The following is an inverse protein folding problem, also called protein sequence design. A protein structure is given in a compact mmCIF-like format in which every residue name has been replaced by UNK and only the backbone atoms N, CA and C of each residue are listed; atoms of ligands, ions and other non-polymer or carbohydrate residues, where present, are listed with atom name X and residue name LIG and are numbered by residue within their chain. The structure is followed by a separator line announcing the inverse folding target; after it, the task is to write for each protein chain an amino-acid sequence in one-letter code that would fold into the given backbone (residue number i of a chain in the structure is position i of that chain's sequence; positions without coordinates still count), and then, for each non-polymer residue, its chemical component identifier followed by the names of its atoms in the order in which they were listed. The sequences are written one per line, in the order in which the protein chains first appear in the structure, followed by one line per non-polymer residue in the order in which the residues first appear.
data_IF_010182716125
#
_entry.id   IF_010182716125
#
_cell.length_a   1.000
_cell.length_b   1.000
_cell.length_c   1.000
_cell.angle_alpha   90.00
_cell.angle_beta   90.00
_cell.angle_gamma   90.00
#
_symmetry.space_group_name_H-M   'P 1'
#
loop_
_entity.id
_entity.type
_entity.pdbx_description
1 polymer ?
#
# COMPACT_ATOMS: atom_id res chain seq x y z
N UNK A 1 19.97 6.95 -0.37
CA UNK A 1 18.83 7.65 0.37
C UNK A 1 17.77 7.61 -0.65
N UNK A 2 17.04 6.90 -0.33
CA UNK A 2 16.03 7.00 -1.42
C UNK A 2 14.67 8.21 -0.94
N UNK A 3 14.40 9.47 -1.27
CA UNK A 3 14.21 10.21 -0.60
C UNK A 3 12.34 9.85 -1.10
N UNK A 4 11.65 9.32 -0.46
CA UNK A 4 10.28 9.16 -0.72
C UNK A 4 9.45 10.38 -0.69
N UNK A 5 8.25 10.42 -2.26
CA UNK A 5 7.73 11.67 -2.03
C UNK A 5 6.75 11.49 -2.65
N UNK A 6 5.47 12.94 -2.23
CA UNK A 6 3.95 12.04 -2.98
C UNK A 6 4.01 12.48 -4.59
N UNK A 7 3.19 11.53 -4.96
CA UNK A 7 2.84 11.70 -6.42
C UNK A 7 2.22 13.27 -6.35
N UNK A 8 1.69 13.42 -7.45
CA UNK A 8 0.87 14.78 -7.62
C UNK A 8 -0.26 14.79 -8.12
N UNK A 9 -1.32 15.66 -8.00
CA UNK A 9 -2.62 15.34 -8.13
C UNK A 9 -3.26 14.45 -9.55
N UNK A 10 -2.37 14.76 -10.20
CA UNK A 10 -2.33 14.31 -11.64
C UNK A 10 -2.11 13.13 -11.74
N UNK A 11 -0.63 12.79 -11.18
CA UNK A 11 -0.51 11.34 -10.83
C UNK A 11 -1.56 10.63 -9.83
N UNK A 12 -1.61 10.92 -9.36
CA UNK A 12 -3.08 10.27 -8.03
C UNK A 12 -4.13 10.22 -8.92
N UNK A 13 -4.73 11.32 -10.07
CA UNK A 13 -6.10 10.52 -10.50
C UNK A 13 -5.65 9.56 -11.61
N UNK A 14 -4.46 9.44 -11.99
CA UNK A 14 -4.09 8.28 -12.89
C UNK A 14 -3.93 7.24 -12.52
N UNK A 15 -3.79 6.98 -11.17
CA UNK A 15 -3.90 5.80 -10.44
C UNK A 15 -4.89 5.09 -9.92
N UNK A 16 -6.04 5.95 -9.98
CA UNK A 16 -7.60 5.53 -10.05
C UNK A 16 -8.25 5.05 -11.56
N UNK A 17 -7.30 5.23 -12.59
CA UNK A 17 -7.71 4.62 -13.91
C UNK A 17 -7.45 3.22 -13.73
N UNK A 18 -8.50 2.50 -14.10
CA UNK A 18 -8.21 0.93 -14.70
C UNK A 18 -8.49 -0.08 -13.89
N UNK A 19 -8.38 -1.17 -13.44
CA UNK A 19 -8.78 -2.61 -12.76
C UNK A 19 -8.76 -1.99 -11.44
N UNK A 20 -9.37 -2.44 -10.44
CA UNK A 20 -9.14 -2.05 -8.91
C UNK A 20 -7.96 -2.99 -8.53
N UNK A 21 -7.08 -2.68 -7.53
CA UNK A 21 -5.86 -3.25 -7.30
C UNK A 21 -6.44 -5.12 -6.37
N UNK A 22 -8.09 -4.49 -5.94
CA UNK A 22 -8.65 -5.92 -5.39
C UNK A 22 -9.17 -6.80 -6.43
N UNK A 23 -9.02 -6.75 -7.73
CA UNK A 23 -9.45 -7.40 -8.59
C UNK A 23 -7.86 -8.05 -9.69
N UNK A 24 -7.36 -6.89 -9.33
CA UNK A 24 -5.74 -6.67 -9.99
C UNK A 24 -4.71 -6.77 -9.14
N UNK A 25 -4.05 -7.29 -8.02
CA UNK A 25 -3.52 -6.59 -7.26
C UNK A 25 -1.75 -6.74 -7.63
N UNK A 26 -1.48 -6.85 -8.67
CA UNK A 26 -0.12 -7.35 -8.81
C UNK A 26 0.56 -5.91 -9.77
N UNK A 27 1.79 -5.85 -10.10
CA UNK A 27 2.36 -4.60 -10.44
C UNK A 27 2.11 -4.06 -11.55
N UNK A 28 1.67 -2.50 -11.49
CA UNK A 28 1.60 -1.71 -12.75
C UNK A 28 2.44 -0.93 -12.99
N UNK A 29 2.13 -0.20 -14.14
CA UNK A 29 2.48 1.23 -15.02
C UNK A 29 2.62 2.42 -14.09
N UNK A 30 4.01 2.81 -13.24
CA UNK A 30 3.78 4.14 -12.74
C UNK A 30 3.57 5.22 -13.34
N UNK A 31 2.49 6.24 -12.91
CA UNK A 31 2.23 7.07 -13.82
C UNK A 31 3.28 8.22 -13.51
N UNK A 32 4.38 8.15 -13.01
CA UNK A 32 5.39 9.50 -12.60
C UNK A 32 7.14 8.67 -13.28
N UNK A 33 7.38 7.63 -13.25
CA UNK A 33 8.55 7.62 -14.04
C UNK A 33 8.19 6.08 -15.14
N UNK A 34 6.82 5.36 -15.48
CA UNK A 34 6.60 4.30 -16.46
C UNK A 34 6.68 3.17 -16.28
N UNK A 35 7.85 3.06 -14.98
CA UNK A 35 8.05 1.28 -14.84
C UNK A 35 7.31 0.59 -14.01
N UNK A 36 7.12 -0.10 -14.80
CA UNK A 36 5.90 -1.45 -13.93
C UNK A 36 6.38 -1.92 -12.69
N UNK A 37 6.53 -1.09 -11.67
CA UNK A 37 6.41 -1.36 -10.14
C UNK A 37 5.56 -0.73 -9.55
N UNK A 38 4.54 -0.19 -9.90
CA UNK A 38 3.57 0.36 -8.85
C UNK A 38 2.75 -0.66 -7.94
N UNK A 39 2.68 -0.57 -6.85
CA UNK A 39 2.59 -2.19 -5.73
C UNK A 39 1.93 -1.16 -5.14
N UNK A 40 0.64 -2.08 -4.10
CA UNK A 40 -0.45 -1.52 -3.33
C UNK A 40 0.05 -2.48 -2.26
N UNK A 41 -1.06 -1.83 -1.27
CA UNK A 41 -0.75 -2.40 0.09
C UNK A 41 -1.99 -1.83 1.20
N UNK A 42 -2.90 -2.92 1.62
CA UNK A 42 -4.32 -2.46 2.47
C UNK A 42 -3.98 -2.74 3.45
N UNK A 43 -4.11 -2.13 4.91
CA UNK A 43 -4.52 -2.45 6.24
C UNK A 43 -6.11 -1.72 7.05
N UNK A 44 -6.70 -2.64 7.59
CA UNK A 44 -7.72 -1.99 8.32
C UNK A 44 -7.65 -2.35 10.09
N UNK A 45 -6.95 -1.03 10.54
CA UNK A 45 -6.66 -1.45 12.11
C UNK A 45 -7.74 -1.40 12.89
N UNK A 46 -7.96 -2.50 13.56
CA UNK A 46 -8.63 -2.84 14.31
C UNK A 46 -9.38 -1.81 15.76
N UNK A 47 -8.31 -0.99 15.84
CA UNK A 47 -8.50 0.36 16.80
C UNK A 47 -9.18 1.11 16.13
N UNK A 48 -9.93 1.29 14.98
CA UNK A 48 -10.39 2.58 14.40
C UNK A 48 -12.00 2.81 14.97
N UNK A 49 -12.57 3.78 15.32
CA UNK A 49 -13.86 4.06 15.78
C UNK A 49 -14.90 3.55 15.01
N UNK A 50 -14.52 3.40 13.52
CA UNK A 50 -15.66 3.59 12.28
C UNK A 50 -14.48 2.52 11.68
N UNK A 51 -14.66 1.54 11.09
CA UNK A 51 -14.48 -0.06 9.92
C UNK A 51 -13.63 1.47 8.61
N UNK A 52 -12.21 1.53 8.82
CA UNK A 52 -11.84 2.18 7.97
C UNK A 52 -10.63 1.30 7.18
N UNK A 53 -10.72 1.68 6.36
CA UNK A 53 -9.24 0.83 4.89
C UNK A 53 -8.09 1.76 4.63
N UNK A 54 -7.16 1.59 4.94
CA UNK A 54 -6.06 2.78 4.92
C UNK A 54 -5.38 1.88 3.63
N UNK A 55 -4.94 2.56 2.69
CA UNK A 55 -4.41 1.90 1.24
C UNK A 55 -2.93 2.85 1.30
N UNK A 56 -1.84 2.20 1.06
CA UNK A 56 -0.75 3.08 0.58
C UNK A 56 -0.33 2.20 -0.44
N UNK A 57 -0.30 3.02 -1.94
CA UNK A 57 -0.10 2.82 -3.10
C UNK A 57 1.77 3.13 -3.36
N UNK A 58 2.30 2.49 -4.19
CA UNK A 58 4.05 3.21 -3.75
C UNK A 58 4.63 2.58 -5.16
N UNK A 59 5.92 2.97 -5.98
CA UNK A 59 6.07 2.75 -6.44
C UNK A 59 7.95 2.07 -6.48
N UNK A 60 8.64 0.96 -6.26
CA UNK A 60 9.58 0.77 -6.06
C UNK A 60 10.74 0.89 -6.98
N UNK A 61 10.80 2.10 -7.79
CA UNK A 61 11.31 2.92 -9.05
C UNK A 61 11.99 4.07 -8.68
N UNK A 62 10.80 4.81 -7.86
CA UNK A 62 10.92 6.20 -8.31
C UNK A 62 11.10 6.75 -6.69
N UNK A 63 10.37 5.88 -5.67
CA UNK A 63 9.79 6.32 -4.02
C UNK A 63 8.82 7.10 -4.22
N UNK A 64 8.07 7.36 -5.24
CA UNK A 64 6.66 8.03 -4.95
C UNK A 64 5.28 7.24 -4.44
N UNK A 65 5.14 7.86 -3.77
CA UNK A 65 3.55 7.06 -3.14
C UNK A 65 2.58 7.83 -2.48
N UNK A 66 1.71 7.84 -2.55
CA UNK A 66 0.37 8.00 -1.59
C UNK A 66 -0.50 7.03 -0.88
N UNK A 67 -0.72 7.44 0.48
CA UNK A 67 -1.57 7.14 1.49
C UNK A 67 -3.05 7.45 1.15
N UNK A 68 -4.30 7.02 1.75
CA UNK A 68 -5.67 7.06 1.08
C UNK A 68 -6.61 6.41 2.29
N UNK A 69 -7.30 7.16 2.56
CA UNK A 69 -8.14 6.33 3.55
C UNK A 69 -9.37 6.53 3.28
N UNK A 70 -10.14 5.32 3.35
CA UNK A 70 -11.87 4.80 2.56
C UNK A 70 -12.39 4.57 3.75
N UNK A 71 -14.06 4.17 3.93
CA UNK A 71 -15.19 3.17 4.62
C UNK A 71 -14.35 2.16 4.04
N UNK A 72 -14.40 1.25 5.34
CA UNK A 72 -13.97 -0.12 5.02
C UNK A 72 -15.21 -0.66 4.66
N UNK A 73 -15.23 -1.62 3.28
CA UNK A 73 -16.60 -2.12 2.55
C UNK A 73 -16.38 -3.36 3.47
N UNK A 74 -18.11 -3.54 3.73
CA UNK A 74 -18.14 -4.73 4.42
C UNK A 74 -17.66 -5.78 3.49
N UNK A 75 -17.53 -6.96 4.11
CA UNK A 75 -17.37 -8.21 3.64
C UNK A 75 -15.82 -8.70 2.89
N UNK A 76 -15.15 -7.35 2.92
CA UNK A 76 -13.88 -7.12 1.93
C UNK A 76 -12.97 -8.45 2.98
N UNK A 77 -12.45 -9.21 2.22
CA UNK A 77 -11.29 -9.84 3.44
C UNK A 77 -10.32 -9.91 2.76
N UNK A 78 -9.06 -10.02 3.16
CA UNK A 78 -7.52 -9.43 2.44
C UNK A 78 -6.77 -10.15 3.48
N UNK A 79 -5.26 -10.61 3.23
CA UNK A 79 -4.09 -11.37 3.85
C UNK A 79 -3.39 -10.13 4.00
N UNK A 80 -3.16 -9.51 5.74
CA UNK A 80 -2.31 -8.60 6.10
C UNK A 80 -1.21 -9.20 6.17
N UNK A 81 -0.23 -9.01 5.65
CA UNK A 81 1.50 -10.11 6.21
C UNK A 81 2.02 -9.13 7.49
N UNK A 82 1.43 -8.02 7.58
CA UNK A 82 1.60 -7.01 9.05
C UNK A 82 0.82 -7.70 10.00
N UNK A 83 -0.21 -8.63 9.80
CA UNK A 83 -0.59 -9.04 11.16
C UNK A 83 -0.01 -10.47 11.89
N UNK A 84 1.17 -10.77 11.70
CA UNK A 84 2.45 -10.95 12.15
C UNK A 84 3.46 -10.48 13.02
N UNK A 85 3.00 -9.07 12.82
CA UNK A 85 3.76 -8.45 14.16
C UNK A 85 3.12 -8.23 15.15
N UNK A 86 4.06 -7.66 15.98
CA UNK A 86 3.41 -7.51 17.46
C UNK A 86 3.09 -5.74 17.80
N UNK A 87 2.71 -5.64 18.50
CA UNK A 87 2.09 -4.41 17.94
C UNK A 87 2.77 -2.71 18.38
N UNK A 88 4.26 -3.50 19.40
CA UNK A 88 5.46 -2.91 19.17
C UNK A 88 6.32 -2.80 17.77
N UNK A 89 6.78 -3.74 17.45
CA UNK A 89 7.17 -4.05 15.98
C UNK A 89 6.24 -3.17 14.98
N UNK A 90 5.23 -3.09 14.97
CA UNK A 90 3.98 -2.20 13.73
C UNK A 90 4.19 -0.86 14.09
N UNK A 91 4.18 -0.61 15.99
CA UNK A 91 4.29 1.05 16.05
C UNK A 91 6.13 1.45 15.26
N UNK A 92 6.93 0.58 15.92
CA UNK A 92 8.44 0.77 15.50
C UNK A 92 7.97 1.66 14.08
N UNK A 93 7.51 0.26 13.33
CA UNK A 93 7.66 0.68 11.83
C UNK A 93 7.00 1.93 11.23
N UNK A 94 5.87 2.04 11.96
CA UNK A 94 5.22 3.08 11.31
C UNK A 94 5.56 5.01 12.18
N UNK A 95 6.45 4.55 12.97
CA UNK A 95 7.08 5.59 13.57
C UNK A 95 8.18 6.34 12.41
N UNK A 96 8.52 5.80 11.38
CA UNK A 96 8.95 6.36 10.30
C UNK A 96 7.70 6.58 8.95
N UNK A 97 7.18 6.68 8.02
CA UNK A 97 7.15 6.68 7.20
C UNK A 97 7.45 6.14 5.70
N UNK A 98 8.39 6.39 6.14
CA UNK A 98 9.93 6.00 4.92
C UNK A 98 10.30 5.10 5.22
N UNK A 99 10.46 4.42 6.64
CA UNK A 99 10.88 3.13 7.16
C UNK A 99 10.17 2.31 6.10
N UNK A 100 8.62 2.71 6.77
CA UNK A 100 7.63 1.76 6.63
C UNK A 100 7.18 1.59 5.35
N UNK A 101 7.34 2.56 4.68
CA UNK A 101 7.09 2.10 2.93
C UNK A 101 8.42 1.22 2.10
N UNK A 102 9.50 2.04 2.67
CA UNK A 102 10.63 0.53 2.43
C UNK A 102 10.58 -0.70 2.90
N UNK A 103 9.70 -1.08 3.91
CA UNK A 103 9.65 -2.17 5.01
C UNK A 103 8.19 -3.08 3.70
N UNK A 104 7.33 -2.06 3.18
CA UNK A 104 6.79 -2.75 2.50
C UNK A 104 6.97 -3.24 1.09
N UNK A 105 8.35 -2.39 0.64
CA UNK A 105 8.71 -2.75 -0.59
C UNK A 105 9.84 -4.28 -0.51
N UNK A 106 10.92 -4.19 0.57
CA UNK A 106 10.85 -5.16 1.17
C UNK A 106 10.08 -6.38 0.68
N UNK A 107 8.71 -6.34 1.36
CA UNK A 107 7.99 -7.86 1.65
C UNK A 107 7.34 -8.27 0.53
N UNK A 108 7.61 -7.02 -0.88
CA UNK A 108 6.96 -7.53 -2.43
C UNK A 108 8.16 -8.27 -2.40
N UNK A 109 9.33 -7.69 -2.78
CA UNK A 109 10.49 -8.26 -3.16
C UNK A 109 10.85 -9.85 -2.80
N UNK A 110 10.42 -9.84 -1.60
CA UNK A 110 10.44 -11.59 -0.54
C UNK A 110 9.52 -12.01 -1.15
N UNK A 111 8.82 -11.23 -2.24
CA UNK A 111 7.24 -12.64 -2.05
C UNK A 111 6.17 -13.19 -1.52
N UNK A 112 5.89 -11.59 -0.69
CA UNK A 112 5.10 -11.83 0.77
C UNK A 112 3.75 -10.77 0.07
N UNK A 113 3.97 -9.96 -0.65
CA UNK A 113 3.12 -9.18 -1.71
C UNK A 113 3.23 -9.45 -2.97
N UNK A 114 2.32 -9.39 -3.28
CA UNK A 114 0.74 -8.47 -3.21
C UNK A 114 0.14 -9.50 -2.27
N UNK A 115 -1.08 -8.83 -1.75
CA UNK A 115 -2.13 -9.29 -0.55
C UNK A 115 -2.82 -10.13 -1.66
N UNK A 116 -3.37 -11.15 -1.24
CA UNK A 116 -4.93 -11.60 -1.82
C UNK A 116 -5.88 -11.19 -1.08
N UNK A 117 -6.73 -11.27 -2.50
CA UNK A 117 -8.22 -10.55 -1.71
C UNK A 117 -9.41 -11.85 -1.89
N UNK A 118 -10.31 -12.20 -1.11
CA UNK A 118 -10.92 -12.88 -1.31
C UNK A 118 -12.48 -11.94 -0.41
N UNK A 119 -13.49 -12.08 -1.68
CA UNK A 119 -14.77 -11.80 -1.76
C UNK A 119 -16.08 -12.20 -0.97
#
# INVERSE_FOLDING_TARGET
MTAWSSFSGDEVAALTQGASFFTEPGERDCPACGQRRLRAYFTAPENAKRPTLVSYVWCGSCDKFVGTRARHPDGLIFSDPLATLTTAERRDLERSLTGFLAHLDALWDAGALPQTFTA
#
